data_IF_867145403953
#
_entry.id   IF_867145403953
#
_cell.length_a   1.000
_cell.length_b   1.000
_cell.length_c   1.000
_cell.angle_alpha   90.00
_cell.angle_beta   90.00
_cell.angle_gamma   90.00
#
_symmetry.space_group_name_H-M   'P 1'
#
loop_
_entity.id
_entity.type
_entity.pdbx_description
1 polymer ?
#
# COMPACT_ATOMS: atom_id res chain seq x y z
N UNK A 1 -38.70 -17.82 35.61
CA UNK A 1 -38.36 -17.54 34.12
C UNK A 1 -36.97 -17.20 34.59
N UNK A 2 -36.01 -17.57 33.83
CA UNK A 2 -34.48 -17.13 33.34
C UNK A 2 -34.68 -16.10 32.09
N UNK A 3 -34.79 -15.06 32.12
CA UNK A 3 -34.15 -13.86 31.08
C UNK A 3 -32.94 -15.19 29.86
N UNK A 4 -33.23 -15.40 28.94
CA UNK A 4 -32.22 -15.84 27.88
C UNK A 4 -31.10 -14.85 28.03
N UNK A 5 -29.59 -15.20 28.35
CA UNK A 5 -28.57 -14.47 28.35
C UNK A 5 -28.55 -13.58 27.12
N UNK A 6 -28.04 -12.37 26.62
CA UNK A 6 -27.61 -12.20 25.10
C UNK A 6 -26.95 -12.71 24.63
N UNK A 7 -27.36 -12.80 23.33
CA UNK A 7 -26.39 -13.57 22.27
C UNK A 7 -25.20 -12.48 21.80
N UNK A 8 -23.84 -13.65 21.98
CA UNK A 8 -22.59 -12.49 21.52
C UNK A 8 -23.09 -11.82 20.04
N UNK A 9 -22.67 -10.67 20.33
CA UNK A 9 -22.70 -9.76 18.90
C UNK A 9 -21.63 -9.94 18.28
N UNK A 10 -21.87 -10.80 17.38
CA UNK A 10 -20.20 -11.04 16.57
C UNK A 10 -20.75 -9.21 15.37
N UNK A 11 -19.56 -8.30 15.63
CA UNK A 11 -18.97 -7.44 15.07
C UNK A 11 -17.78 -7.20 14.82
N UNK A 12 -17.35 -6.72 13.79
CA UNK A 12 -17.47 -5.94 12.48
C UNK A 12 -15.62 -6.22 12.36
N UNK A 13 -15.93 -6.03 10.97
CA UNK A 13 -14.10 -6.26 10.24
C UNK A 13 -13.81 -4.24 10.15
N UNK A 14 -12.90 -4.44 10.54
CA UNK A 14 -11.76 -3.07 11.06
C UNK A 14 -10.94 -3.46 10.10
N UNK A 15 -10.84 -3.12 8.74
CA UNK A 15 -9.45 -3.27 7.83
C UNK A 15 -9.11 -1.68 8.19
N UNK A 16 -7.56 -1.99 8.28
CA UNK A 16 -6.74 -0.60 8.08
C UNK A 16 -7.11 0.27 6.30
N UNK A 17 -8.44 -0.39 6.17
CA UNK A 17 -8.65 -0.05 5.06
C UNK A 17 -9.25 1.63 4.75
N UNK A 18 -8.75 2.06 4.17
CA UNK A 18 -9.67 3.35 3.60
C UNK A 18 -11.11 2.98 3.96
N UNK A 19 -11.44 3.76 4.61
CA UNK A 19 -13.19 3.68 4.80
C UNK A 19 -13.48 4.58 3.28
N UNK A 20 -14.15 3.84 2.06
CA UNK A 20 -14.62 4.50 0.93
C UNK A 20 -15.94 4.88 1.39
N UNK A 21 -16.20 6.14 2.20
CA UNK A 21 -17.57 6.82 2.33
C UNK A 21 -18.39 7.24 0.55
N UNK A 22 -19.26 6.54 0.10
CA UNK A 22 -19.93 6.70 -0.35
C UNK A 22 -20.36 8.08 -0.79
N UNK A 23 -20.24 9.27 -1.18
CA UNK A 23 -20.75 10.78 -1.15
C UNK A 23 -19.75 12.03 -0.83
N UNK A 24 -18.69 11.88 -0.42
CA UNK A 24 -17.69 12.36 -0.59
C UNK A 24 -16.69 12.76 -1.57
N UNK A 25 -17.11 12.73 -2.66
CA UNK A 25 -16.70 12.17 -4.40
C UNK A 25 -17.52 13.32 -5.48
N UNK A 26 -18.65 13.92 -4.84
CA UNK A 26 -19.59 14.31 -5.93
C UNK A 26 -19.04 15.57 -6.51
N UNK A 27 -18.39 16.48 -5.30
CA UNK A 27 -18.21 17.73 -5.66
C UNK A 27 -16.65 18.09 -6.01
N UNK A 28 -15.90 18.67 -7.92
CA UNK A 28 -14.99 18.55 -7.86
C UNK A 28 -13.72 19.48 -7.42
N UNK A 29 -14.21 19.90 -5.81
CA UNK A 29 -13.36 20.83 -5.27
C UNK A 29 -12.55 19.68 -4.21
N UNK A 30 -10.72 20.00 -4.18
CA UNK A 30 -10.27 18.89 -3.42
C UNK A 30 -10.70 18.91 -2.27
N UNK A 31 -10.96 18.27 -1.46
CA UNK A 31 -11.21 18.56 -0.21
C UNK A 31 -10.62 19.00 1.05
N UNK A 32 -10.38 20.15 1.52
CA UNK A 32 -9.73 20.71 2.30
C UNK A 32 -9.46 19.52 3.02
N UNK A 33 -8.01 19.67 3.34
CA UNK A 33 -7.20 18.34 4.20
C UNK A 33 -7.50 18.55 5.64
N UNK A 34 -7.58 19.74 6.25
CA UNK A 34 -8.34 19.97 7.82
C UNK A 34 -10.23 19.04 7.77
N UNK A 35 -10.65 19.11 6.89
CA UNK A 35 -11.92 18.81 6.77
C UNK A 35 -11.98 17.24 6.36
N UNK A 36 -10.84 17.07 5.70
CA UNK A 36 -10.88 15.40 5.44
C UNK A 36 -10.42 14.66 6.84
N UNK A 37 -9.11 15.31 7.12
CA UNK A 37 -8.81 14.51 8.54
C UNK A 37 -9.55 14.65 9.81
N UNK A 38 -10.15 15.53 9.97
CA UNK A 38 -11.87 15.97 11.12
C UNK A 38 -12.80 14.71 10.63
N UNK A 39 -13.03 14.26 9.46
CA UNK A 39 -13.72 13.44 9.03
C UNK A 39 -13.53 11.68 9.45
N UNK A 40 -12.11 11.88 9.14
CA UNK A 40 -11.71 10.50 9.09
C UNK A 40 -11.40 10.46 10.79
N UNK A 41 -11.11 11.23 11.58
CA UNK A 41 -10.84 11.14 12.68
C UNK A 41 -12.08 10.95 13.85
N UNK A 42 -13.42 11.55 13.37
CA UNK A 42 -14.70 11.29 13.86
C UNK A 42 -15.20 10.17 13.31
N UNK A 43 -14.87 9.52 12.17
CA UNK A 43 -14.95 8.05 11.83
C UNK A 43 -14.34 6.89 12.96
N UNK A 44 -13.34 6.91 12.89
CA UNK A 44 -12.65 6.24 13.90
C UNK A 44 -13.27 6.34 15.25
N UNK A 45 -13.26 7.64 15.75
CA UNK A 45 -13.75 7.40 17.04
C UNK A 45 -15.29 6.96 17.45
N UNK A 46 -16.01 7.17 16.26
CA UNK A 46 -17.24 6.62 16.34
C UNK A 46 -17.27 4.70 16.23
N UNK A 47 -16.13 4.43 15.73
CA UNK A 47 -16.00 3.08 15.36
C UNK A 47 -15.43 2.46 16.75
N UNK A 48 -14.14 3.35 17.43
CA UNK A 48 -14.30 2.60 19.16
C UNK A 48 -14.94 2.98 19.81
N UNK A 49 -15.60 4.03 20.12
CA UNK A 49 -17.05 4.20 20.70
C UNK A 49 -18.27 3.21 20.33
N UNK A 50 -18.25 2.74 19.18
CA UNK A 50 -19.28 1.49 19.33
C UNK A 50 -18.45 0.03 19.78
N UNK A 51 -16.89 -0.30 19.71
CA UNK A 51 -16.33 -1.24 19.97
C UNK A 51 -16.34 -1.64 21.54
N UNK A 52 -16.34 0.02 22.02
CA UNK A 52 -16.33 0.01 23.42
C UNK A 52 -17.63 -0.51 24.07
N UNK A 53 -18.43 0.02 23.63
CA UNK A 53 -20.17 -0.22 23.96
C UNK A 53 -20.70 -1.65 23.87
N UNK A 54 -19.88 -2.67 22.49
CA UNK A 54 -19.71 -4.16 22.65
C UNK A 54 -19.66 -4.93 23.38
N UNK A 55 -20.33 -5.49 24.32
CA UNK A 55 -19.92 -6.36 25.11
C UNK A 55 -20.21 -7.26 25.38
N UNK A 56 -19.78 -8.64 25.06
CA UNK A 56 -18.46 -9.11 26.22
C UNK A 56 -16.96 -8.30 25.88
N UNK A 57 -16.92 -8.40 24.25
CA UNK A 57 -15.64 -8.20 23.72
C UNK A 57 -15.96 -8.42 21.93
N UNK A 58 -16.01 -6.86 21.40
CA UNK A 58 -15.96 -6.72 20.25
C UNK A 58 -14.61 -7.82 19.35
N UNK A 59 -15.05 -8.61 18.29
CA UNK A 59 -13.91 -9.36 17.66
C UNK A 59 -13.59 -7.98 16.57
N UNK A 60 -12.16 -7.91 16.03
CA UNK A 60 -12.02 -7.01 15.08
C UNK A 60 -11.00 -7.47 14.28
N UNK A 61 -11.09 -8.09 12.96
CA UNK A 61 -10.70 -8.27 11.89
C UNK A 61 -9.54 -7.65 11.54
N UNK A 62 -8.23 -7.46 11.59
CA UNK A 62 -7.48 -6.74 10.69
C UNK A 62 -6.61 -7.60 9.67
N UNK A 63 -6.60 -6.82 8.19
CA UNK A 63 -5.28 -7.04 7.27
C UNK A 63 -4.09 -6.64 7.69
N UNK A 64 -3.65 -7.94 8.21
CA UNK A 64 -2.52 -7.80 8.52
C UNK A 64 -1.56 -9.27 9.06
N UNK A 65 -0.85 -9.34 9.41
CA UNK A 65 -0.49 -10.87 9.62
C UNK A 65 0.34 -10.61 11.34
N UNK A 66 0.40 -11.26 12.50
CA UNK A 66 0.85 -11.42 13.61
C UNK A 66 2.13 -10.75 13.22
N UNK A 67 2.70 -11.60 12.39
CA UNK A 67 4.89 -11.37 12.07
C UNK A 67 5.02 -9.86 11.86
N UNK A 68 4.36 -9.75 11.22
CA UNK A 68 4.39 -7.54 10.55
C UNK A 68 4.36 -7.06 11.75
N UNK A 69 3.52 -6.98 12.62
CA UNK A 69 2.85 -5.76 13.32
C UNK A 69 2.68 -6.44 15.30
N UNK A 70 3.37 -7.29 15.24
CA UNK A 70 3.63 -8.09 16.88
C UNK A 70 3.76 -7.02 18.07
N UNK A 71 4.22 -5.76 17.92
CA UNK A 71 4.35 -4.66 18.84
C UNK A 71 3.07 -3.84 18.71
N UNK A 72 2.41 -3.81 17.58
CA UNK A 72 1.22 -2.86 18.03
C UNK A 72 0.24 -4.19 18.16
N UNK A 73 0.52 -5.31 18.18
CA UNK A 73 -1.36 -5.91 18.08
C UNK A 73 -1.02 -6.24 19.88
N UNK A 74 0.14 -6.40 20.37
CA UNK A 74 0.49 -6.40 21.69
C UNK A 74 -0.40 -5.21 22.42
N UNK A 75 -0.53 -4.00 21.76
CA UNK A 75 -0.23 -2.71 22.62
C UNK A 75 -2.05 -2.09 22.33
N UNK A 76 -2.89 -3.05 21.73
CA UNK A 76 -4.18 -2.90 21.35
C UNK A 76 -5.08 -3.63 22.83
N UNK A 77 -5.22 -2.64 23.32
CA UNK A 77 -6.21 -2.51 24.71
C UNK A 77 -7.17 -3.99 24.91
N UNK A 78 -8.13 -3.76 25.11
CA UNK A 78 -9.04 -4.89 25.95
C UNK A 78 -9.97 -5.42 24.46
N UNK A 79 -9.48 -5.23 23.66
CA UNK A 79 -10.50 -5.84 22.38
C UNK A 79 -9.77 -7.25 21.73
N UNK A 80 -10.74 -7.97 21.32
CA UNK A 80 -9.75 -9.04 20.57
C UNK A 80 -9.55 -8.97 19.17
N UNK A 81 -8.34 -8.43 18.82
CA UNK A 81 -7.93 -8.29 17.31
C UNK A 81 -7.28 -9.46 16.29
N UNK A 82 -7.82 -9.72 15.56
CA UNK A 82 -7.69 -10.88 15.23
C UNK A 82 -6.76 -10.84 13.80
N UNK A 83 -5.46 -10.67 13.21
CA UNK A 83 -4.90 -10.81 12.16
C UNK A 83 -5.40 -11.57 11.10
N UNK A 84 -5.85 -11.04 10.11
CA UNK A 84 -6.32 -12.36 9.29
C UNK A 84 -5.66 -12.27 7.71
N UNK A 85 -4.72 -11.65 7.79
CA UNK A 85 -4.15 -11.01 6.26
C UNK A 85 -2.33 -11.21 6.17
N UNK A 86 -1.85 -10.74 5.14
CA UNK A 86 -2.65 -9.66 4.33
C UNK A 86 -3.65 -10.36 2.82
N UNK A 87 -4.75 -9.87 2.82
CA UNK A 87 -5.97 -10.31 2.36
C UNK A 87 -5.30 -9.84 0.67
N UNK A 88 -4.86 -10.50 -0.07
CA UNK A 88 -4.43 -10.15 -1.62
C UNK A 88 -5.24 -10.44 -2.37
N UNK A 89 -5.95 -10.19 -3.08
CA UNK A 89 -6.72 -10.25 -4.18
C UNK A 89 -6.23 -12.17 -5.02
N UNK A 90 -6.95 -12.76 -5.21
CA UNK A 90 -6.45 -14.37 -5.78
C UNK A 90 -6.68 -14.26 -7.02
N UNK A 91 -5.79 -13.98 -7.99
CA UNK A 91 -5.52 -14.55 -9.37
C UNK A 91 -6.80 -13.58 -10.55
N UNK A 92 -6.89 -14.30 -11.41
CA UNK A 92 -7.68 -13.41 -12.92
C UNK A 92 -8.51 -13.17 -12.46
N UNK A 93 -9.74 -12.74 -11.43
CA UNK A 93 -11.23 -12.42 -11.16
C UNK A 93 -11.24 -11.30 -11.04
N UNK A 94 -10.59 -9.69 -10.86
CA UNK A 94 -10.87 -8.69 -10.37
C UNK A 94 -10.72 -7.44 -11.19
N UNK A 95 -10.22 -7.68 -12.40
CA UNK A 95 -9.87 -6.18 -13.02
C UNK A 95 -11.38 -5.34 -13.65
N UNK A 96 -12.50 -5.47 -12.92
CA UNK A 96 -13.33 -4.61 -13.38
C UNK A 96 -13.04 -3.65 -14.53
N UNK A 97 -11.67 -3.04 -14.83
CA UNK A 97 -11.31 -2.23 -15.56
C UNK A 97 -10.25 -2.06 -16.30
N UNK A 98 -10.21 -3.41 -17.51
CA UNK A 98 -9.27 -3.96 -18.18
C UNK A 98 -8.79 -3.78 -19.53
N UNK A 99 -9.54 -2.62 -20.46
CA UNK A 99 -9.15 -1.91 -21.44
C UNK A 99 -7.40 -2.16 -21.33
N UNK A 100 -6.75 -1.21 -20.57
CA UNK A 100 -5.04 -1.27 -20.26
C UNK A 100 -4.28 -1.67 -20.05
N UNK A 101 -4.81 -3.15 -19.75
CA UNK A 101 -4.73 -3.93 -18.48
C UNK A 101 -3.28 -5.07 -19.19
N UNK A 102 -3.20 -5.29 -20.53
CA UNK A 102 -2.38 -6.01 -21.28
C UNK A 102 -0.89 -5.30 -21.48
N UNK A 103 -1.60 -3.73 -22.21
CA UNK A 103 -0.29 -3.54 -22.46
C UNK A 103 1.00 -3.31 -21.54
N UNK A 104 0.55 -2.92 -20.62
CA UNK A 104 1.58 -2.68 -19.58
C UNK A 104 2.62 -4.10 -19.00
N UNK A 105 1.60 -5.08 -18.88
CA UNK A 105 1.89 -6.19 -18.98
C UNK A 105 3.39 -6.86 -19.96
N UNK A 106 2.91 -6.79 -20.83
CA UNK A 106 3.32 -7.05 -21.87
C UNK A 106 4.64 -6.60 -21.95
N UNK A 107 4.32 -5.02 -21.69
CA UNK A 107 6.02 -4.04 -22.20
C UNK A 107 6.48 -4.51 -20.83
N UNK A 108 6.52 -4.96 -19.54
CA UNK A 108 7.17 -4.82 -18.37
C UNK A 108 7.78 -7.20 -18.83
N UNK A 109 7.05 -7.69 -19.24
CA UNK A 109 7.26 -9.33 -20.11
C UNK A 109 8.73 -9.05 -21.12
N UNK A 110 8.76 -7.75 -21.45
CA UNK A 110 10.11 -6.95 -22.50
C UNK A 110 11.90 -6.83 -21.35
N UNK A 111 11.29 -6.67 -20.17
CA UNK A 111 12.36 -6.30 -19.58
C UNK A 111 13.22 -7.36 -18.74
N UNK A 112 14.12 -6.95 -18.15
CA UNK A 112 15.25 -7.68 -17.03
C UNK A 112 14.55 -8.04 -15.63
N UNK A 113 14.60 -9.24 -15.29
CA UNK A 113 14.47 -9.58 -14.03
C UNK A 113 14.67 -8.27 -13.14
N UNK A 114 14.49 -7.79 -11.78
CA UNK A 114 14.12 -6.90 -11.27
C UNK A 114 15.03 -5.41 -11.69
N UNK A 115 14.58 -4.97 -12.48
CA UNK A 115 15.44 -3.87 -13.17
C UNK A 115 14.16 -2.96 -13.41
N UNK A 116 13.19 -2.67 -12.94
CA UNK A 116 11.88 -1.96 -13.19
C UNK A 116 11.83 -1.62 -12.34
N UNK A 117 11.56 0.10 -12.34
CA UNK A 117 11.02 1.09 -10.81
C UNK A 117 9.49 0.95 -11.26
N UNK A 118 8.33 0.34 -10.45
CA UNK A 118 7.12 0.32 -10.00
C UNK A 118 7.29 2.47 -9.46
N UNK A 119 5.98 2.93 -9.94
CA UNK A 119 5.99 3.84 -9.12
C UNK A 119 4.71 4.01 -9.23
N UNK A 120 3.54 4.52 -8.03
CA UNK A 120 2.31 4.63 -7.76
C UNK A 120 2.06 5.20 -6.47
N UNK A 121 1.61 6.72 -6.02
CA UNK A 121 0.81 7.04 -4.85
C UNK A 121 -0.43 7.11 -4.73
N UNK A 122 -0.95 5.62 -5.11
CA UNK A 122 -2.54 5.53 -4.44
C UNK A 122 -3.39 5.79 -4.97
N UNK A 123 -4.67 6.35 -4.67
CA UNK A 123 -6.51 6.15 -5.39
C UNK A 123 -6.28 7.83 -5.19
N UNK A 124 -6.00 8.51 -3.86
CA UNK A 124 -6.24 9.53 -3.31
C UNK A 124 -5.53 10.46 -3.57
N UNK A 125 -4.10 10.23 -4.51
CA UNK A 125 -3.51 11.74 -4.22
C UNK A 125 -3.39 12.48 -5.53
N UNK A 126 -3.69 13.69 -5.23
CA UNK A 126 -3.72 15.04 -6.30
C UNK A 126 -1.73 15.42 -6.89
N UNK A 127 -1.66 15.12 -7.58
CA UNK A 127 0.03 15.39 -7.97
C UNK A 127 -0.04 16.78 -8.53
N UNK A 128 0.96 17.97 -8.29
CA UNK A 128 1.31 19.05 -8.10
C UNK A 128 1.96 19.11 -9.08
N UNK A 129 1.94 19.90 -10.42
CA UNK A 129 2.99 19.93 -11.55
C UNK A 129 4.51 19.77 -11.05
N UNK A 130 4.81 20.61 -10.44
CA UNK A 130 6.22 20.12 -10.14
C UNK A 130 6.79 19.19 -9.31
N UNK A 131 6.16 18.13 -8.28
CA UNK A 131 6.25 17.15 -7.93
C UNK A 131 6.10 15.90 -9.44
N UNK A 132 5.13 16.61 -10.53
CA UNK A 132 5.53 15.20 -11.53
C UNK A 132 6.80 16.00 -12.46
N UNK A 133 6.97 16.78 -12.43
CA UNK A 133 8.36 17.15 -13.17
C UNK A 133 9.58 16.77 -12.74
N UNK A 134 9.39 17.05 -11.41
CA UNK A 134 10.43 16.15 -10.31
C UNK A 134 10.94 14.69 -10.40
N UNK A 135 9.99 13.87 -10.37
CA UNK A 135 9.84 12.74 -10.68
C UNK A 135 9.83 11.96 -12.05
N UNK A 136 9.82 12.69 -13.09
CA UNK A 136 10.35 11.99 -14.40
C UNK A 136 11.58 12.28 -14.78
N UNK A 137 12.01 13.90 -13.66
CA UNK A 137 13.04 14.07 -14.21
C UNK A 137 14.42 12.71 -13.86
N UNK A 138 13.52 12.51 -12.14
CA UNK A 138 14.58 11.91 -11.33
C UNK A 138 14.36 10.27 -12.16
N UNK A 139 13.24 9.93 -12.53
CA UNK A 139 13.24 8.57 -13.29
C UNK A 139 14.01 8.16 -14.85
N UNK A 140 14.24 9.37 -15.43
CA UNK A 140 14.74 9.76 -16.74
C UNK A 140 16.14 9.80 -16.43
N UNK A 141 16.53 10.65 -15.28
CA UNK A 141 18.28 10.57 -15.50
C UNK A 141 18.92 9.25 -14.54
N UNK A 142 17.41 8.36 -13.75
CA UNK A 142 18.23 7.47 -13.44
C UNK A 142 18.48 6.14 -14.25
N UNK A 143 18.28 6.67 -15.76
CA UNK A 143 18.12 5.55 -16.84
C UNK A 143 17.72 4.14 -16.53
N UNK A 144 16.98 3.67 -15.31
CA UNK A 144 16.26 2.52 -15.58
C UNK A 144 15.01 2.41 -15.95
N UNK A 145 14.71 0.85 -16.80
CA UNK A 145 13.58 1.18 -17.21
C UNK A 145 11.97 1.31 -15.96
N UNK A 146 10.63 1.96 -16.06
CA UNK A 146 9.97 2.80 -15.17
C UNK A 146 8.74 2.36 -15.26
N UNK A 147 7.28 1.84 -14.59
CA UNK A 147 6.54 2.19 -14.81
C UNK A 147 5.53 3.34 -13.72
N UNK A 148 5.33 4.26 -14.53
CA UNK A 148 4.78 5.34 -13.88
C UNK A 148 3.11 5.09 -13.83
N UNK A 149 2.41 5.18 -12.72
CA UNK A 149 1.01 5.41 -12.68
C UNK A 149 0.59 6.86 -12.58
N UNK A 150 -0.04 7.45 -13.31
CA UNK A 150 -0.60 8.95 -13.48
C UNK A 150 -2.37 8.78 -13.62
N UNK A 151 -3.03 9.02 -12.56
CA UNK A 151 -4.24 8.68 -12.31
C UNK A 151 -4.99 9.71 -13.63
N UNK A 152 -6.39 9.74 -14.07
CA UNK A 152 -7.15 10.56 -15.29
C UNK A 152 -6.95 12.17 -14.30
N UNK A 153 -7.26 12.52 -13.24
CA UNK A 153 -7.17 13.45 -12.67
C UNK A 153 -6.12 14.38 -12.61
N UNK A 154 -5.36 13.55 -13.16
CA UNK A 154 -3.56 14.27 -13.04
C UNK A 154 -3.49 14.43 -14.28
N UNK A 155 -4.17 13.78 -15.52
CA UNK A 155 -4.14 13.69 -17.32
C UNK A 155 -3.38 15.17 -17.47
N UNK A 156 -4.02 16.05 -17.51
CA UNK A 156 -3.80 17.31 -17.86
C UNK A 156 -2.22 18.30 -17.21
N UNK A 157 -1.84 17.93 -16.16
CA UNK A 157 -0.39 17.66 -15.39
C UNK A 157 0.42 17.16 -16.04
N UNK A 158 0.23 15.81 -16.35
CA UNK A 158 0.89 15.03 -17.13
C UNK A 158 1.39 15.19 -18.58
N UNK A 159 0.14 16.11 -19.31
CA UNK A 159 0.54 16.09 -20.89
C UNK A 159 1.07 17.41 -21.12
N UNK A 160 1.50 18.25 -20.00
CA UNK A 160 2.19 19.43 -19.74
C UNK A 160 3.61 19.37 -19.36
N UNK A 161 3.88 18.41 -18.49
CA UNK A 161 5.23 18.20 -18.11
C UNK A 161 5.78 17.41 -19.31
N UNK A 162 4.78 16.18 -19.71
CA UNK A 162 5.70 15.58 -21.21
C UNK A 162 6.36 16.41 -22.01
N UNK A 163 5.14 17.46 -22.30
CA UNK A 163 5.64 18.87 -23.17
C UNK A 163 6.86 19.36 -22.95
N UNK A 164 6.59 19.88 -21.66
CA UNK A 164 8.19 20.68 -20.86
C UNK A 164 9.31 19.57 -21.13
N UNK A 165 9.15 18.38 -21.03
CA UNK A 165 10.12 17.30 -21.06
C UNK A 165 10.28 16.83 -22.89
N UNK A 166 9.71 17.03 -23.54
CA UNK A 166 10.14 16.70 -24.97
C UNK A 166 9.83 15.11 -25.44
N UNK A 167 11.18 14.58 -25.87
CA UNK A 167 10.87 13.50 -26.50
C UNK A 167 12.27 12.99 -25.44
N UNK A 168 12.11 13.34 -23.81
CA UNK A 168 13.18 12.46 -22.94
C UNK A 168 12.47 11.43 -22.59
N UNK A 169 11.48 11.34 -22.68
CA UNK A 169 10.63 9.95 -21.79
C UNK A 169 11.01 8.58 -22.36
N UNK A 170 11.82 7.92 -22.38
CA UNK A 170 12.56 7.09 -23.15
C UNK A 170 12.91 5.86 -22.65
N UNK A 171 13.18 5.87 -21.16
CA UNK A 171 13.25 4.79 -20.09
C UNK A 171 11.91 4.05 -19.33
N UNK A 172 10.61 4.58 -20.01
CA UNK A 172 9.62 3.96 -19.30
C UNK A 172 8.29 4.27 -20.01
N UNK A 173 7.05 3.69 -19.26
CA UNK A 173 5.61 4.00 -19.68
C UNK A 173 4.75 4.46 -19.02
N UNK A 174 4.26 5.59 -18.96
CA UNK A 174 3.44 5.59 -18.05
C UNK A 174 1.55 5.41 -18.40
N UNK A 175 1.19 5.01 -17.11
CA UNK A 175 -0.07 4.80 -17.29
C UNK A 175 -1.41 5.29 -16.72
N UNK A 176 -2.49 5.34 -16.97
CA UNK A 176 -3.45 5.92 -15.48
C UNK A 176 -3.88 4.71 -14.40
N UNK A 177 -3.34 3.33 -14.84
CA UNK A 177 -4.05 2.79 -14.00
C UNK A 177 -3.48 1.33 -14.18
N UNK A 178 -3.22 0.59 -13.26
CA UNK A 178 -2.48 -1.44 -12.98
C UNK A 178 -3.37 -1.80 -12.47
N UNK A 179 -3.08 -3.02 -12.36
CA UNK A 179 -3.83 -4.20 -11.19
C UNK A 179 -2.26 -3.87 -10.34
N UNK A 180 -2.08 -3.30 -9.18
CA UNK A 180 -0.90 -2.75 -8.33
C UNK A 180 -0.28 -4.44 -8.18
N UNK A 181 -1.26 -5.91 -7.76
CA UNK A 181 -0.50 -6.71 -7.24
C UNK A 181 -0.28 -7.76 -8.46
N UNK A 182 -0.75 -7.35 -9.29
CA UNK A 182 0.12 -8.34 -10.83
C UNK A 182 1.01 -7.61 -10.87
N UNK A 183 0.95 -6.34 -11.09
CA UNK A 183 2.82 -5.58 -11.34
C UNK A 183 3.78 -5.48 -10.25
N UNK A 184 3.47 -6.01 -9.07
CA UNK A 184 4.47 -6.40 -8.18
C UNK A 184 4.97 -7.66 -7.88
N UNK A 185 3.94 -8.62 -8.07
CA UNK A 185 4.21 -10.10 -8.46
C UNK A 185 5.27 -9.91 -9.93
N UNK A 186 5.41 -9.14 -10.76
CA UNK A 186 6.08 -9.80 -11.97
C UNK A 186 7.44 -9.39 -11.82
N UNK A 187 8.37 -10.33 -12.63
CA UNK A 187 9.89 -10.56 -12.29
C UNK A 187 10.64 -9.49 -12.56
N UNK A 188 10.21 -8.90 -13.57
CA UNK A 188 10.74 -7.63 -14.20
C UNK A 188 10.89 -6.18 -12.85
N UNK A 189 9.78 -6.90 -12.11
CA UNK A 189 9.91 -5.36 -10.86
C UNK A 189 11.32 -5.49 -9.91
N UNK A 190 11.75 -4.16 -9.59
CA UNK A 190 13.03 -4.55 -8.71
C UNK A 190 12.76 -3.70 -7.57
N UNK A 191 12.04 -2.72 -7.72
CA UNK A 191 11.73 -1.45 -6.49
C UNK A 191 10.56 -1.02 -6.54
N UNK A 192 9.21 -0.69 -5.56
CA UNK A 192 8.55 0.09 -5.67
C UNK A 192 8.47 1.59 -5.39
N UNK A 193 8.53 2.66 -5.63
CA UNK A 193 8.13 3.74 -5.24
C UNK A 193 6.83 4.14 -4.72
N UNK A 194 6.69 4.38 -3.78
CA UNK A 194 4.75 4.23 -3.24
C UNK A 194 5.28 5.50 -2.07
N UNK A 195 3.38 5.79 -1.75
CA UNK A 195 3.26 6.88 -1.04
C UNK A 195 3.04 6.01 0.51
N UNK A 196 3.21 4.63 0.74
CA UNK A 196 3.45 4.17 1.77
C UNK A 196 1.78 3.77 2.75
N UNK A 197 0.60 3.71 1.62
CA UNK A 197 -0.15 3.53 2.27
C UNK A 197 -0.48 2.00 2.57
N UNK A 198 -1.29 1.72 3.66
CA UNK A 198 -1.16 0.36 4.15
C UNK A 198 -1.51 -1.21 3.24
N UNK A 199 -2.27 -0.83 2.53
CA UNK A 199 -2.32 -1.73 0.99
C UNK A 199 -1.26 -2.22 0.17
N UNK A 200 -0.75 -0.82 -0.14
CA UNK A 200 0.30 -0.91 -1.02
C UNK A 200 1.49 -1.57 -0.36
N UNK A 201 1.96 -1.14 0.89
CA UNK A 201 3.13 -1.69 1.58
C UNK A 201 2.98 -3.46 1.66
N UNK A 202 1.92 -3.86 2.41
CA UNK A 202 1.30 -5.35 2.59
C UNK A 202 1.40 -5.88 1.49
N UNK A 203 0.81 -5.13 0.22
CA UNK A 203 1.05 -5.90 -1.39
C UNK A 203 2.36 -5.84 -1.46
N UNK A 204 3.47 -4.82 -1.62
CA UNK A 204 4.80 -5.02 -1.58
C UNK A 204 6.00 -5.83 -0.81
N UNK A 205 5.61 -5.75 0.25
CA UNK A 205 5.89 -7.37 1.32
C UNK A 205 5.80 -8.34 0.80
N UNK A 206 4.73 -8.56 0.45
CA UNK A 206 3.93 -9.94 0.10
C UNK A 206 4.69 -10.56 -1.25
N UNK A 207 4.75 -9.68 -1.90
CA UNK A 207 5.55 -9.70 -3.10
C UNK A 207 6.87 -10.18 -3.01
N UNK A 208 7.76 -9.43 -2.20
CA UNK A 208 8.94 -9.33 -1.87
C UNK A 208 9.58 -8.19 -2.82
N UNK A 209 9.09 -7.50 -3.37
CA UNK A 209 9.53 -6.07 -3.92
C UNK A 209 10.14 -4.71 -2.42
N UNK A 210 11.25 -4.41 -2.54
CA UNK A 210 11.91 -3.45 -1.89
C UNK A 210 10.97 -2.19 -2.20
N UNK A 211 11.13 -1.31 -0.89
CA UNK A 211 10.16 0.05 -1.23
C UNK A 211 11.17 1.22 -1.38
N UNK A 212 10.90 1.90 -2.27
CA UNK A 212 10.89 4.18 -1.38
C UNK A 212 9.99 4.38 -1.20
N UNK A 213 9.92 4.74 0.30
CA UNK A 213 8.63 5.48 0.68
C UNK A 213 8.51 7.00 1.04
N UNK A 214 7.74 7.43 0.35
CA UNK A 214 7.47 8.80 0.28
C UNK A 214 6.49 9.24 0.94
N UNK A 215 6.06 9.10 2.04
CA UNK A 215 4.94 8.97 3.05
C UNK A 215 4.33 11.05 2.92
N UNK A 216 3.32 11.19 2.53
CA UNK A 216 2.91 12.66 2.59
C UNK A 216 1.39 12.55 3.71
N UNK A 217 0.51 12.01 3.87
CA UNK A 217 -0.61 11.80 5.18
C UNK A 217 -0.54 10.72 6.15
N UNK A 218 -1.32 10.88 7.23
CA UNK A 218 -1.63 9.80 7.98
C UNK A 218 -1.14 8.77 8.28
N UNK A 219 -1.21 7.56 8.29
CA UNK A 219 -0.27 6.51 8.68
C UNK A 219 0.78 6.05 8.20
N UNK A 220 1.09 7.07 6.99
CA UNK A 220 2.21 6.22 5.76
C UNK A 220 3.26 6.35 6.45
N UNK A 221 3.22 7.95 7.21
CA UNK A 221 4.88 7.95 7.81
C UNK A 221 5.69 7.02 8.47
N UNK A 222 4.02 6.43 9.54
CA UNK A 222 4.35 4.97 10.17
C UNK A 222 5.01 3.75 9.74
N UNK A 223 4.01 3.75 8.61
CA UNK A 223 4.32 2.30 7.85
C UNK A 223 5.53 2.48 6.89
N UNK A 224 6.23 3.71 6.75
CA UNK A 224 7.12 4.24 5.75
C UNK A 224 8.57 3.84 6.91
N UNK A 225 8.17 3.85 8.21
CA UNK A 225 9.10 3.59 9.33
C UNK A 225 9.50 2.52 9.82
N UNK A 226 7.91 1.46 9.02
CA UNK A 226 8.21 0.16 9.35
C UNK A 226 8.98 -0.92 8.54
N UNK A 227 9.17 0.12 6.98
CA UNK A 227 9.33 -0.72 5.61
C UNK A 227 11.02 -0.24 6.26
N UNK A 228 11.47 1.65 6.99
CA UNK A 228 13.15 1.32 6.55
C UNK A 228 13.32 1.04 7.63
N UNK A 229 12.99 0.86 9.11
CA UNK A 229 13.67 0.60 10.57
C UNK A 229 13.01 -1.22 11.43
N UNK A 230 12.09 -1.29 10.52
CA UNK A 230 11.05 -2.02 11.15
C UNK A 230 11.57 -3.76 10.40
N UNK A 231 10.97 -3.28 9.25
CA UNK A 231 11.62 -4.67 8.30
C UNK A 231 12.89 -4.57 8.10
N UNK A 232 13.18 -3.19 7.06
CA UNK A 232 14.29 -2.85 6.26
C UNK A 232 14.05 -3.66 4.57
N UNK A 233 13.08 -3.26 4.36
CA UNK A 233 12.87 -4.00 3.06
C UNK A 233 12.82 -2.53 2.02
N UNK A 234 13.22 -1.28 2.49
CA UNK A 234 12.89 -0.12 2.04
C UNK A 234 13.89 1.13 2.53
N UNK A 235 13.90 1.82 1.62
CA UNK A 235 14.13 3.37 1.95
C UNK A 235 13.24 4.80 2.05
N UNK A 236 13.56 5.31 3.15
CA UNK A 236 12.50 6.73 3.29
C UNK A 236 13.00 7.49 2.79
N UNK A 237 12.77 8.03 1.10
CA UNK A 237 13.22 9.51 0.68
C UNK A 237 12.67 11.07 1.90
N UNK A 238 13.67 11.83 1.11
CA UNK A 238 13.69 13.14 1.77
C UNK A 238 12.70 14.01 1.25
N UNK A 239 11.47 14.54 1.29
CA UNK A 239 11.16 15.62 1.01
C UNK A 239 11.65 17.29 1.50
N UNK A 240 11.29 18.32 0.68
CA UNK A 240 11.50 19.45 1.10
C UNK A 240 10.79 19.76 2.52
N UNK A 241 10.82 21.21 2.37
CA UNK A 241 10.00 21.93 3.36
C UNK A 241 8.39 22.12 2.71
N UNK A 242 8.13 22.21 1.41
CA UNK A 242 6.84 22.05 0.73
C UNK A 242 6.41 20.73 0.46
N UNK A 243 7.15 19.62 0.49
CA UNK A 243 7.19 18.11 0.22
C UNK A 243 7.30 17.30 -0.80
N UNK A 244 8.15 18.17 -2.09
CA UNK A 244 8.38 17.88 -2.93
C UNK A 244 9.84 16.76 -3.10
N UNK A 245 9.38 15.78 -3.35
CA UNK A 245 10.57 14.81 -3.90
C UNK A 245 11.45 15.20 -4.94
N UNK A 246 12.47 15.68 -4.58
CA UNK A 246 13.04 16.01 -5.66
C UNK A 246 14.20 15.08 -6.29
N UNK A 247 14.43 15.20 -7.96
CA UNK A 247 14.86 14.31 -8.87
C UNK A 247 16.08 13.45 -8.12
N UNK A 248 17.58 14.28 -7.44
CA UNK A 248 18.14 13.71 -7.10
C UNK A 248 18.05 12.90 -5.67
N UNK A 249 17.61 13.17 -4.63
CA UNK A 249 16.43 12.75 -3.80
C UNK A 249 15.85 10.83 -4.59
N UNK A 250 15.07 11.04 -5.62
CA UNK A 250 14.58 9.91 -5.83
C UNK A 250 15.54 9.02 -6.51
N UNK A 251 16.68 9.03 -7.15
CA UNK A 251 18.00 8.13 -7.67
C UNK A 251 18.70 8.12 -6.41
N UNK A 252 18.77 8.57 -5.73
CA UNK A 252 19.39 8.24 -4.54
C UNK A 252 19.02 7.43 -4.15
N UNK A 253 17.37 7.34 -3.74
CA UNK A 253 17.14 6.12 -3.00
C UNK A 253 16.55 4.84 -3.70
N UNK A 254 16.46 4.64 -5.41
CA UNK A 254 16.51 4.24 -6.18
C UNK A 254 17.72 3.18 -6.18
N UNK A 255 18.51 3.98 -6.17
CA UNK A 255 20.16 3.11 -6.39
C UNK A 255 20.74 2.60 -4.66
N UNK A 256 19.87 3.18 -3.82
CA UNK A 256 20.19 2.73 -2.30
C UNK A 256 19.44 0.95 -2.42
N UNK A 257 18.48 0.79 -3.33
CA UNK A 257 17.61 -0.13 -3.18
C UNK A 257 17.94 -0.85 -4.13
N UNK A 258 18.13 -0.77 -5.67
CA UNK A 258 17.98 -1.09 -6.47
C UNK A 258 19.83 -1.31 -7.07
N UNK A 259 21.14 -0.81 -6.39
CA UNK A 259 22.44 -0.60 -6.62
C UNK A 259 22.95 -1.83 -6.40
N UNK A 260 24.45 -1.98 -6.93
CA UNK A 260 25.29 -3.15 -6.63
C UNK A 260 25.53 -3.40 -5.08
N UNK A 261 25.30 -2.36 -4.02
CA UNK A 261 26.11 -2.02 -3.15
C UNK A 261 25.73 -3.14 -1.86
N UNK A 262 26.16 -3.51 -0.96
CA UNK A 262 25.93 -4.32 0.25
C UNK A 262 24.62 -3.90 1.03
N UNK A 263 24.25 -2.69 0.76
CA UNK A 263 23.13 -2.39 1.35
C UNK A 263 21.95 -2.57 0.86
N UNK A 264 21.95 -2.10 -0.82
CA UNK A 264 20.74 -2.61 -1.09
C UNK A 264 20.40 -4.23 -1.84
N UNK A 265 21.90 -5.53 -1.52
CA UNK A 265 21.57 -6.19 -1.86
C UNK A 265 20.79 -6.72 -0.44
N UNK A 266 21.11 -6.45 0.68
CA UNK A 266 20.78 -6.65 2.26
C UNK A 266 18.78 -6.13 2.41
N UNK A 267 18.92 -5.01 1.74
CA UNK A 267 17.31 -4.82 1.59
C UNK A 267 16.74 -5.41 0.61
N UNK A 268 17.30 -5.90 -0.50
CA UNK A 268 16.57 -7.26 -1.03
C UNK A 268 16.61 -8.00 -0.67
N UNK A 269 17.23 -9.09 0.12
CA UNK A 269 17.25 -9.93 1.06
C UNK A 269 16.35 -10.20 1.68
N UNK A 270 16.32 -8.87 2.68
CA UNK A 270 14.85 -8.84 3.70
C UNK A 270 13.75 -8.78 2.78
N UNK A 271 13.87 -8.43 1.60
CA UNK A 271 12.24 -8.23 1.23
C UNK A 271 11.78 -9.42 1.07
N UNK A 272 12.57 -10.43 0.32
CA UNK A 272 12.29 -11.76 0.11
C UNK A 272 12.02 -12.51 1.59
N UNK A 273 12.92 -12.57 2.49
CA UNK A 273 12.82 -13.02 3.96
C UNK A 273 11.23 -12.54 4.23
N UNK A 274 11.09 -11.39 4.15
CA UNK A 274 9.24 -11.04 4.39
C UNK A 274 8.30 -11.44 3.73
N UNK A 275 8.86 -11.71 2.31
CA UNK A 275 7.96 -12.59 1.51
C UNK A 275 7.37 -13.82 1.97
N UNK A 276 8.13 -14.72 2.44
CA UNK A 276 8.46 -15.51 2.78
C UNK A 276 7.50 -15.81 3.92
N UNK A 277 8.18 -15.06 5.09
CA UNK A 277 6.86 -14.79 6.44
C UNK A 277 5.47 -14.82 6.33
N UNK A 278 5.10 -13.75 5.27
CA UNK A 278 3.78 -13.64 4.81
C UNK A 278 3.13 -14.62 4.18
N UNK A 279 3.82 -15.25 3.56
CA UNK A 279 3.42 -16.48 2.60
C UNK A 279 2.96 -17.23 3.28
N UNK A 280 4.11 -17.67 4.67
CA UNK A 280 3.48 -18.87 5.85
C UNK A 280 2.60 -18.46 6.71
N UNK A 281 2.67 -17.19 6.54
CA UNK A 281 1.59 -16.61 7.86
C UNK A 281 -0.02 -16.66 7.14
N UNK A 282 0.22 -16.71 5.80
CA UNK A 282 -1.39 -16.69 5.07
C UNK A 282 -1.92 -18.36 4.59
N UNK A 283 -0.56 -18.59 4.33
CA UNK A 283 -0.71 -20.18 3.88
C UNK A 283 -1.59 -21.59 4.78
N UNK A 284 -1.77 -22.54 4.28
CA UNK A 284 -2.71 -23.31 5.08
C UNK A 284 -1.57 -23.78 6.59
N UNK A 285 -2.88 -23.52 7.28
CA UNK A 285 -1.97 -23.77 9.01
C UNK A 285 -1.59 -22.60 9.33
N UNK A 286 -1.11 -21.22 9.05
CA UNK A 286 -0.42 -20.47 9.06
C UNK A 286 -1.23 -19.28 10.04
N UNK A 287 -0.80 -18.61 10.97
CA UNK A 287 -1.36 -17.71 11.42
C UNK A 287 -2.79 -16.79 11.52
N UNK A 288 -2.32 -16.34 10.00
CA UNK A 288 -3.67 -15.71 9.66
C UNK A 288 -4.52 -16.83 9.53
N UNK A 289 -4.25 -17.68 8.93
CA UNK A 289 -5.46 -18.42 8.05
C UNK A 289 -5.94 -19.28 9.49
N UNK A 290 -5.26 -19.29 10.50
CA UNK A 290 -6.20 -20.14 11.51
C UNK A 290 -6.92 -19.05 12.25
N UNK A 291 -6.39 -18.05 12.47
CA UNK A 291 -7.24 -16.98 12.95
C UNK A 291 -8.68 -16.79 11.90
N UNK A 292 -8.68 -16.61 10.83
CA UNK A 292 -9.74 -16.38 10.16
C UNK A 292 -10.72 -17.49 9.99
N UNK A 293 -10.13 -19.07 9.50
CA UNK A 293 -10.77 -20.27 10.22
C UNK A 293 -11.16 -19.83 11.71
N UNK A 294 -10.98 -20.08 12.67
CA UNK A 294 -11.50 -19.71 13.82
C UNK A 294 -12.46 -18.74 14.05
N UNK A 295 -12.22 -17.68 13.27
CA UNK A 295 -13.53 -16.84 13.55
C UNK A 295 -14.55 -17.13 12.64
N UNK A 296 -14.59 -17.56 11.80
CA UNK A 296 -15.51 -18.54 10.66
C UNK A 296 -16.15 -19.61 11.27
N UNK A 297 -15.59 -20.64 12.30
CA UNK A 297 -16.31 -21.53 13.16
C UNK A 297 -17.11 -21.11 14.26
N UNK A 298 -16.48 -19.92 15.08
CA UNK A 298 -17.26 -19.40 15.97
C UNK A 298 -18.32 -18.44 15.34
N UNK A 299 -18.55 -17.92 14.39
CA UNK A 299 -19.24 -17.34 13.66
C UNK A 299 -20.47 -18.35 13.12
N UNK A 300 -20.32 -19.58 12.93
CA UNK A 300 -21.47 -20.64 13.17
C UNK A 300 -22.11 -21.17 13.84
N UNK A 301 -21.28 -21.33 14.75
CA UNK A 301 -21.65 -22.03 16.19
C UNK A 301 -22.61 -21.36 16.47
N UNK A 302 -23.00 -19.55 16.24
CA UNK A 302 -23.74 -18.86 17.54
C UNK A 302 -25.31 -18.91 16.31
N UNK A 303 -25.14 -19.97 15.13
CA UNK A 303 -26.43 -19.74 14.27
C UNK A 303 -27.03 -21.17 14.44
#
# INVERSE_FOLDING_TARGET
MATPAPSPSTTAVVTRCYLWTPGLGASGASPDPTNYFHAVFLTFRDLFDTLDREAPKATVLVNSCQELEVGALAAVGPHDVLPVGPMLPAGDETSIFNEDGARHMEWLDTKLASSVVYVSFGSLATMAREQLDERLLGLEEGRRPYLLVVRKDNKATLAEAEAAMGARLENGIVVEWCDQVRVLAHAAVGCFVTHCGWNSVAESVASGVPMVGVPKVSEQSMNARLVERGWRTGVRARVDGGGVLHAAELRRCVEEVMGDGAGAAEVRRMAQEWKQVVAEATGNGGSSYCNLVAFVDSARSIN
#
